data_IF_774181953637
#
_entry.id   IF_774181953637
#
_cell.length_a   1.000
_cell.length_b   1.000
_cell.length_c   1.000
_cell.angle_alpha   90.00
_cell.angle_beta   90.00
_cell.angle_gamma   90.00
#
_symmetry.space_group_name_H-M   'P 1'
#
loop_
_entity.id
_entity.type
_entity.pdbx_description
1 polymer ?
#
# COMPACT_ATOMS: atom_id res chain seq x y z
N UNK A 1 -36.82 -28.42 -7.84
CA UNK A 1 -35.51 -28.13 -7.42
C UNK A 1 -34.06 -29.00 -7.20
N UNK A 2 -33.46 -29.69 -7.08
CA UNK A 2 -32.88 -30.28 -6.50
C UNK A 2 -32.47 -29.64 -5.40
N UNK A 3 -32.39 -30.47 -4.63
CA UNK A 3 -31.66 -30.71 -3.03
C UNK A 3 -30.33 -30.60 -3.43
N UNK A 4 -29.38 -29.48 -3.17
CA UNK A 4 -28.39 -29.00 -3.38
C UNK A 4 -28.19 -29.82 -1.90
N UNK A 5 -27.06 -30.65 -1.76
CA UNK A 5 -26.41 -31.25 -0.75
C UNK A 5 -25.46 -30.96 0.08
N UNK A 6 -25.61 -30.27 1.42
CA UNK A 6 -24.94 -29.82 2.14
C UNK A 6 -23.59 -29.81 1.78
N UNK A 7 -22.99 -31.40 1.74
CA UNK A 7 -21.51 -31.54 1.84
C UNK A 7 -21.13 -30.59 0.39
N UNK A 8 -21.95 -30.39 -0.91
CA UNK A 8 -20.89 -29.95 -1.77
C UNK A 8 -21.70 -28.26 -1.70
N UNK A 9 -22.49 -28.09 -0.94
CA UNK A 9 -22.42 -26.31 -0.18
C UNK A 9 -21.17 -26.49 0.43
N UNK A 10 -20.70 -26.81 1.53
CA UNK A 10 -19.65 -26.67 2.66
C UNK A 10 -18.23 -27.09 1.64
N UNK A 11 -17.89 -27.89 0.81
CA UNK A 11 -17.19 -27.85 0.01
C UNK A 11 -17.09 -26.17 -1.15
N UNK A 12 -18.19 -26.24 -1.84
CA UNK A 12 -18.37 -24.95 -2.30
C UNK A 12 -17.76 -23.56 -1.11
N UNK A 13 -18.11 -23.55 -0.35
CA UNK A 13 -17.75 -22.38 0.60
C UNK A 13 -16.38 -22.50 0.88
N UNK A 14 -15.97 -23.55 1.38
CA UNK A 14 -14.51 -23.88 1.80
C UNK A 14 -13.52 -23.58 0.62
N UNK A 15 -13.95 -22.92 -0.45
CA UNK A 15 -13.01 -22.09 -1.89
C UNK A 15 -13.27 -20.42 -2.31
N UNK A 16 -14.23 -20.55 -1.61
CA UNK A 16 -14.56 -18.89 -1.33
C UNK A 16 -13.68 -17.82 -0.72
N UNK A 17 -13.27 -16.48 -0.73
CA UNK A 17 -13.50 -15.86 -0.42
C UNK A 17 -14.08 -15.26 0.99
N UNK A 18 -13.75 -14.32 1.83
CA UNK A 18 -14.02 -14.07 2.97
C UNK A 18 -15.06 -13.07 2.61
N UNK A 19 -14.80 -11.93 1.54
CA UNK A 19 -15.96 -11.46 1.02
C UNK A 19 -17.17 -11.55 0.33
N UNK A 20 -16.90 -12.83 -0.55
CA UNK A 20 -17.90 -13.83 -1.09
C UNK A 20 -18.66 -14.72 -0.18
N UNK A 21 -18.17 -15.13 0.66
CA UNK A 21 -18.95 -15.63 2.04
C UNK A 21 -20.27 -15.05 2.75
N UNK A 22 -19.40 -13.87 2.85
CA UNK A 22 -20.54 -12.42 3.74
C UNK A 22 -21.41 -12.25 3.06
N UNK A 23 -20.99 -12.07 1.44
CA UNK A 23 -22.28 -11.82 0.30
C UNK A 23 -23.46 -13.29 0.17
N UNK A 24 -22.36 -14.22 0.15
CA UNK A 24 -23.60 -15.41 0.22
C UNK A 24 -24.77 -15.55 1.47
N UNK A 25 -23.84 -15.31 3.02
CA UNK A 25 -24.98 -15.24 3.66
C UNK A 25 -26.12 -14.03 3.83
N UNK A 26 -26.08 -12.97 2.85
CA UNK A 26 -27.01 -12.89 2.69
C UNK A 26 -27.98 -12.52 1.68
N UNK A 27 -27.44 -13.76 1.01
CA UNK A 27 -28.57 -14.09 -0.20
C UNK A 27 -29.86 -15.00 0.22
N UNK A 28 -29.73 -15.50 1.01
CA UNK A 28 -30.87 -16.39 1.73
C UNK A 28 -30.83 -16.90 2.74
N UNK A 29 -31.82 -16.73 3.37
CA UNK A 29 -32.16 -17.44 4.88
C UNK A 29 -31.07 -18.88 5.15
N UNK A 30 -31.17 -19.68 4.13
CA UNK A 30 -30.20 -21.37 4.27
C UNK A 30 -29.20 -21.26 3.78
N UNK A 31 -28.37 -20.02 3.41
CA UNK A 31 -26.85 -19.43 3.51
C UNK A 31 -26.81 -19.30 4.69
N UNK A 32 -27.48 -17.91 5.30
CA UNK A 32 -27.53 -17.43 6.25
C UNK A 32 -26.95 -18.36 7.59
N UNK A 33 -28.00 -19.47 7.81
CA UNK A 33 -27.71 -20.29 8.69
C UNK A 33 -26.50 -21.53 8.28
N UNK A 34 -25.82 -21.59 7.55
CA UNK A 34 -25.01 -22.57 7.19
C UNK A 34 -23.84 -22.20 7.63
N UNK A 35 -23.76 -20.71 7.35
CA UNK A 35 -22.64 -19.86 7.45
C UNK A 35 -22.60 -19.25 9.09
N UNK A 36 -23.22 -19.53 9.67
CA UNK A 36 -23.66 -18.54 11.17
C UNK A 36 -22.80 -19.48 12.40
N UNK A 37 -22.21 -19.53 12.68
CA UNK A 37 -21.31 -20.27 13.79
C UNK A 37 -21.87 -20.44 15.26
N UNK A 38 -22.95 -19.48 15.16
CA UNK A 38 -23.83 -19.93 16.57
C UNK A 38 -25.48 -21.11 16.00
N UNK A 39 -25.05 -21.27 15.11
CA UNK A 39 -26.30 -22.84 14.12
C UNK A 39 -25.98 -23.63 13.51
N UNK A 40 -24.74 -23.22 12.86
CA UNK A 40 -24.03 -24.79 12.39
C UNK A 40 -22.15 -24.92 12.39
N UNK A 41 -22.33 -26.09 13.10
CA UNK A 41 -20.66 -26.48 13.30
C UNK A 41 -20.39 -26.09 12.63
N UNK A 42 -20.03 -26.49 11.40
CA UNK A 42 -19.06 -26.32 10.23
C UNK A 42 -19.12 -25.07 9.48
N UNK A 43 -19.49 -24.11 10.27
CA UNK A 43 -19.50 -22.56 9.77
C UNK A 43 -18.26 -21.93 10.35
N UNK A 44 -17.71 -22.54 11.37
CA UNK A 44 -16.05 -21.71 12.07
C UNK A 44 -15.06 -22.73 11.21
N UNK A 45 -14.80 -23.95 10.53
CA UNK A 45 -13.78 -23.86 9.81
C UNK A 45 -14.21 -23.63 8.36
N UNK A 46 -15.25 -23.35 8.20
CA UNK A 46 -15.45 -22.57 6.67
C UNK A 46 -14.77 -21.30 7.12
N UNK A 47 -14.91 -20.28 7.41
CA UNK A 47 -14.71 -19.18 7.87
C UNK A 47 -12.67 -18.82 7.97
N UNK A 48 -12.59 -19.75 9.18
CA UNK A 48 -10.84 -20.31 9.16
C UNK A 48 -10.24 -20.71 8.28
N UNK A 49 -11.07 -21.53 7.25
CA UNK A 49 -10.40 -22.42 6.10
C UNK A 49 -10.32 -20.76 4.88
N UNK A 50 -11.55 -20.38 4.69
CA UNK A 50 -11.67 -18.95 3.61
C UNK A 50 -10.58 -18.01 4.03
N UNK A 51 -10.04 -18.10 5.46
CA UNK A 51 -9.37 -16.34 5.80
C UNK A 51 -7.84 -17.06 5.72
N UNK A 52 -7.77 -18.22 5.45
CA UNK A 52 -6.66 -18.89 5.66
C UNK A 52 -6.13 -19.19 3.99
N UNK A 53 -6.83 -19.82 3.24
CA UNK A 53 -6.32 -19.47 1.64
C UNK A 53 -6.22 -18.19 1.22
N UNK A 54 -7.01 -17.20 1.63
CA UNK A 54 -7.39 -16.19 0.94
C UNK A 54 -6.90 -14.72 1.33
N UNK A 55 -5.91 -14.75 2.52
CA UNK A 55 -5.84 -13.54 3.14
C UNK A 55 -4.48 -13.43 3.80
N UNK A 56 -4.24 -12.52 3.88
CA UNK A 56 -2.31 -12.36 4.25
C UNK A 56 -2.60 -12.30 6.23
N UNK A 57 -3.99 -12.77 6.61
CA UNK A 57 -4.56 -13.03 7.53
C UNK A 57 -4.49 -14.19 8.48
N UNK A 58 -3.82 -14.95 7.63
CA UNK A 58 -3.90 -16.40 7.80
C UNK A 58 -3.29 -17.12 9.63
N UNK A 59 -2.33 -15.99 10.07
CA UNK A 59 -1.40 -16.75 11.30
C UNK A 59 -2.23 -16.52 12.46
N UNK A 60 -3.45 -15.95 12.46
CA UNK A 60 -4.11 -15.34 13.81
C UNK A 60 -5.43 -15.90 13.68
N UNK A 61 -5.75 -16.38 15.43
CA UNK A 61 -7.23 -16.40 15.17
C UNK A 61 -8.16 -15.50 15.58
N UNK A 62 -8.92 -15.56 15.46
CA UNK A 62 -10.43 -14.04 16.29
C UNK A 62 -9.98 -14.22 18.02
N UNK A 63 -9.88 -13.12 18.67
CA UNK A 63 -10.27 -12.88 19.79
C UNK A 63 -10.92 -13.75 20.16
N UNK A 64 -10.90 -14.43 22.13
CA UNK A 64 -11.60 -15.13 21.93
C UNK A 64 -13.05 -15.07 22.05
N UNK A 65 -13.72 -13.61 22.60
CA UNK A 65 -15.28 -13.16 22.74
C UNK A 65 -15.81 -12.92 21.42
N UNK A 66 -14.78 -13.32 20.06
CA UNK A 66 -15.13 -13.14 18.76
C UNK A 66 -15.10 -13.61 17.73
N UNK A 67 -16.34 -14.31 17.16
CA UNK A 67 -16.40 -15.28 16.09
C UNK A 67 -15.75 -15.12 15.21
N UNK A 68 -15.17 -16.09 14.30
CA UNK A 68 -14.43 -16.34 12.51
C UNK A 68 -15.12 -15.25 11.82
N UNK A 69 -16.15 -15.55 12.02
CA UNK A 69 -17.49 -14.87 10.84
C UNK A 69 -17.33 -13.34 11.04
N UNK A 70 -16.99 -13.00 12.68
CA UNK A 70 -17.10 -11.82 12.64
C UNK A 70 -15.46 -10.94 12.63
N UNK A 71 -14.22 -11.46 12.61
CA UNK A 71 -13.18 -11.37 12.55
C UNK A 71 -13.24 -11.41 11.33
N UNK A 72 -13.07 -12.22 10.14
CA UNK A 72 -13.28 -12.39 8.55
C UNK A 72 -13.69 -11.12 8.22
N UNK A 73 -15.02 -10.34 8.81
CA UNK A 73 -15.56 -9.48 8.31
C UNK A 73 -15.03 -8.22 8.84
N UNK A 74 -14.19 -8.11 9.90
CA UNK A 74 -13.40 -6.93 10.39
C UNK A 74 -11.84 -6.62 9.34
N UNK A 75 -11.89 -7.83 8.75
CA UNK A 75 -10.46 -7.69 8.32
C UNK A 75 -10.65 -7.59 6.68
N UNK A 76 -11.76 -7.22 6.47
CA UNK A 76 -12.18 -7.29 5.10
C UNK A 76 -12.08 -6.20 4.53
N UNK A 77 -10.99 -5.87 4.51
CA UNK A 77 -10.51 -4.26 3.93
C UNK A 77 -11.34 -3.35 3.02
N UNK A 78 -11.84 -4.15 1.58
CA UNK A 78 -11.53 -4.39 0.48
C UNK A 78 -13.41 -3.59 0.59
N UNK A 79 -13.66 -3.90 1.51
CA UNK A 79 -15.65 -3.61 1.75
C UNK A 79 -15.53 -2.23 2.33
N UNK A 80 -14.29 -1.56 1.98
CA UNK A 80 -14.37 0.10 3.60
C UNK A 80 -14.49 0.06 4.53
N UNK A 81 -14.85 0.98 4.97
CA UNK A 81 -14.87 1.99 5.86
C UNK A 81 -16.84 0.65 6.14
N UNK A 82 -16.73 0.45 7.84
CA UNK A 82 -18.11 -0.79 7.61
C UNK A 82 -19.31 0.36 7.99
N UNK A 83 -19.14 1.94 7.96
CA UNK A 83 -20.29 3.12 7.73
C UNK A 83 -20.25 3.67 7.03
N UNK A 84 -19.06 4.55 6.43
CA UNK A 84 -19.94 5.56 4.80
C UNK A 84 -18.98 4.51 3.26
N UNK A 85 -18.51 3.11 3.93
CA UNK A 85 -17.99 2.43 3.16
C UNK A 85 -16.56 2.93 1.57
N UNK A 86 -16.40 4.48 2.21
CA UNK A 86 -15.30 4.85 1.67
C UNK A 86 -13.58 3.66 1.85
N UNK A 87 -13.13 3.50 1.22
CA UNK A 87 -11.82 3.14 1.24
C UNK A 87 -10.54 3.88 0.85
N UNK A 88 -10.72 5.36 0.74
CA UNK A 88 -9.79 6.67 0.51
C UNK A 88 -9.02 6.75 1.69
N UNK A 89 -9.64 6.55 3.25
CA UNK A 89 -9.41 7.19 4.68
C UNK A 89 -8.17 5.53 4.81
N UNK A 90 -7.99 6.16 5.93
CA UNK A 90 -7.32 5.20 6.20
C UNK A 90 -7.96 4.50 7.31
N UNK A 91 -8.42 3.14 7.32
CA UNK A 91 -9.11 1.81 7.83
C UNK A 91 -8.43 1.57 9.47
N UNK A 92 -9.07 1.60 10.13
CA UNK A 92 -8.66 1.13 11.54
C UNK A 92 -9.50 -0.14 12.28
N UNK A 93 -8.99 -0.90 12.56
CA UNK A 93 -9.98 -1.71 13.29
C UNK A 93 -10.13 -1.61 14.80
N UNK A 94 -11.12 -1.12 14.86
CA UNK A 94 -11.37 -0.67 16.30
C UNK A 94 -11.48 -2.27 17.02
N UNK A 95 -11.00 -2.49 18.20
CA UNK A 95 -10.93 -4.32 18.51
C UNK A 95 -12.10 -4.33 19.54
N UNK A 96 -11.97 -3.17 20.35
CA UNK A 96 -13.46 -3.17 21.45
C UNK A 96 -14.82 -3.12 20.67
N UNK A 97 -15.24 -1.82 20.32
CA UNK A 97 -16.16 -2.16 19.47
C UNK A 97 -16.41 -3.03 18.43
N UNK A 98 -15.42 -3.80 17.88
CA UNK A 98 -15.66 -4.80 17.22
C UNK A 98 -16.13 -4.18 15.36
N UNK A 99 -15.27 -2.85 15.34
CA UNK A 99 -15.60 -2.35 13.71
C UNK A 99 -14.36 -2.16 13.25
N UNK A 100 -14.66 -2.09 12.16
CA UNK A 100 -13.30 -1.47 11.00
C UNK A 100 -14.37 -0.04 10.33
N UNK A 101 -13.53 1.00 10.68
CA UNK A 101 -13.82 2.28 10.64
C UNK A 101 -12.93 3.15 10.31
N UNK A 102 -13.21 4.02 9.23
CA UNK A 102 -12.57 5.84 9.53
C UNK A 102 -12.33 6.45 10.60
N UNK A 103 -11.76 7.61 10.73
CA UNK A 103 -11.84 8.05 11.93
C UNK A 103 -12.91 8.85 11.97
N UNK A 104 -13.38 10.01 10.79
CA UNK A 104 -14.61 10.25 10.93
C UNK A 104 -15.84 9.87 11.37
N UNK A 105 -15.96 8.63 10.83
CA UNK A 105 -17.19 7.50 11.32
C UNK A 105 -17.41 6.92 12.79
N UNK A 106 -16.02 6.69 13.41
CA UNK A 106 -15.89 5.99 14.69
C UNK A 106 -16.06 7.54 15.63
N UNK A 107 -15.67 9.22 15.36
CA UNK A 107 -15.83 9.78 16.35
C UNK A 107 -16.72 9.92 17.09
N UNK A 108 -18.47 10.10 16.02
CA UNK A 108 -19.80 10.13 16.89
C UNK A 108 -20.11 9.37 17.53
N UNK A 109 -19.36 7.93 17.74
CA UNK A 109 -20.00 6.97 18.68
C UNK A 109 -18.90 6.65 20.19
N UNK A 110 -18.29 7.62 20.04
CA UNK A 110 -16.92 7.58 21.36
C UNK A 110 -17.70 8.77 22.04
N UNK A 111 -17.04 8.31 23.19
CA UNK A 111 -16.65 9.57 24.46
C UNK A 111 -15.05 9.74 25.24
N UNK A 112 -15.29 10.95 25.33
CA UNK A 112 -13.57 11.40 25.80
C UNK A 112 -13.96 10.92 27.65
N UNK A 113 -12.68 10.79 28.48
CA UNK A 113 -12.46 10.10 29.32
C UNK A 113 -13.36 11.93 30.46
N UNK A 114 -12.98 12.93 30.25
CA UNK A 114 -13.43 14.41 30.34
C UNK A 114 -14.98 14.61 30.60
N UNK A 115 -15.21 14.36 29.48
CA UNK A 115 -17.13 14.41 29.29
C UNK A 115 -17.44 13.55 30.08
N UNK A 116 -16.86 12.50 29.87
CA UNK A 116 -17.70 10.87 30.54
C UNK A 116 -17.75 11.47 32.20
N UNK A 117 -16.64 11.66 32.77
CA UNK A 117 -16.51 11.61 34.06
C UNK A 117 -17.04 12.95 34.86
N UNK A 118 -17.23 14.06 33.80
CA UNK A 118 -18.21 15.22 34.19
C UNK A 118 -19.56 15.20 33.91
N UNK A 119 -20.39 14.22 32.97
CA UNK A 119 -21.48 14.81 32.66
C UNK A 119 -22.41 13.36 33.62
N UNK A 120 -21.83 12.60 33.72
CA UNK A 120 -22.35 11.16 34.02
C UNK A 120 -21.82 10.59 35.47
N UNK A 121 -20.97 11.20 36.01
CA UNK A 121 -20.25 11.10 37.63
C UNK A 121 -20.34 10.13 37.66
N UNK A 122 -19.32 9.26 36.69
CA UNK A 122 -19.59 7.85 36.91
C UNK A 122 -17.85 7.48 38.17
N UNK A 123 -18.34 6.81 38.83
CA UNK A 123 -17.14 6.46 39.88
C UNK A 123 -16.06 5.58 39.29
N UNK A 124 -15.08 5.51 39.81
CA UNK A 124 -13.79 4.47 39.22
C UNK A 124 -14.04 2.87 39.65
N UNK A 125 -15.16 2.29 40.01
CA UNK A 125 -15.59 0.81 39.89
C UNK A 125 -16.50 0.90 38.37
N UNK A 126 -17.41 1.74 37.84
CA UNK A 126 -17.65 1.65 36.68
C UNK A 126 -16.65 1.85 35.92
N UNK A 127 -15.66 2.95 35.48
CA UNK A 127 -14.50 2.91 35.01
C UNK A 127 -13.73 2.11 34.89
N UNK A 128 -13.77 0.63 35.77
CA UNK A 128 -13.12 -0.12 35.62
C UNK A 128 -13.64 -1.44 35.25
N UNK A 129 -14.96 -1.17 34.39
CA UNK A 129 -15.71 -2.36 34.03
C UNK A 129 -15.75 -1.51 32.28
N UNK A 130 -15.11 -0.52 31.75
CA UNK A 130 -15.29 -0.49 30.47
C UNK A 130 -13.94 -0.04 30.04
N UNK A 131 -13.43 -0.42 28.76
CA UNK A 131 -12.68 -0.48 28.13
C UNK A 131 -12.11 0.56 27.07
N UNK A 132 -11.39 1.50 27.43
CA UNK A 132 -11.17 2.04 26.14
C UNK A 132 -10.52 1.96 24.83
N UNK A 133 -11.75 2.73 24.30
CA UNK A 133 -11.26 2.63 22.23
C UNK A 133 -10.14 2.28 22.39
N UNK A 134 -9.67 0.60 21.29
CA UNK A 134 -8.03 0.90 21.00
C UNK A 134 -8.41 0.43 19.21
N UNK A 135 -7.21 1.34 18.72
CA UNK A 135 -6.61 2.35 19.09
C UNK A 135 -7.05 3.07 19.66
N UNK A 136 -6.10 4.05 20.11
CA UNK A 136 -6.81 5.39 20.97
C UNK A 136 -6.70 6.35 20.00
N UNK A 137 -7.85 7.17 20.12
CA UNK A 137 -8.40 8.43 18.85
C UNK A 137 -7.46 10.05 19.27
N UNK A 138 -6.92 9.96 20.94
CA UNK A 138 -6.31 11.34 20.67
C UNK A 138 -5.21 10.65 22.05
N UNK A 139 -4.96 11.51 23.01
CA UNK A 139 -3.72 11.58 24.08
C UNK A 139 -4.86 11.20 25.25
N UNK A 140 -6.01 11.60 25.45
CA UNK A 140 -7.34 11.34 26.06
C UNK A 140 -7.68 10.06 25.88
N UNK A 141 -8.29 8.56 26.77
CA UNK A 141 -9.04 8.09 26.46
C UNK A 141 -10.12 8.13 26.14
N UNK A 142 -10.49 7.20 24.87
CA UNK A 142 -11.87 7.72 24.10
C UNK A 142 -12.64 6.01 24.89
N UNK A 143 -14.24 6.24 25.45
CA UNK A 143 -14.91 5.09 25.24
C UNK A 143 -16.25 4.88 24.16
N UNK A 144 -16.40 3.42 23.97
CA UNK A 144 -16.97 3.38 23.06
C UNK A 144 -19.09 3.71 23.59
N UNK A 145 -19.60 4.26 23.21
CA UNK A 145 -20.74 4.96 23.93
C UNK A 145 -22.12 4.07 24.42
N UNK A 146 -21.93 2.89 23.39
CA UNK A 146 -22.89 2.02 23.95
C UNK A 146 -22.37 0.35 24.58
N UNK A 147 -20.85 0.56 24.86
CA UNK A 147 -20.27 -0.10 26.18
C UNK A 147 -20.66 0.55 27.27
N UNK A 148 -20.42 2.05 27.43
CA UNK A 148 -20.58 2.61 28.39
C UNK A 148 -22.20 2.63 28.78
N UNK A 149 -23.44 2.71 27.74
CA UNK A 149 -24.49 2.51 28.53
C UNK A 149 -24.82 1.51 28.55
N UNK A 150 -24.68 0.07 28.01
CA UNK A 150 -24.91 -1.03 28.56
C UNK A 150 -24.29 -1.34 29.53
N UNK A 151 -22.71 -0.76 29.95
CA UNK A 151 -22.51 -1.59 31.33
C UNK A 151 -23.55 -0.79 32.67
N UNK A 152 -23.74 0.86 32.38
CA UNK A 152 -24.48 1.51 33.03
C UNK A 152 -25.71 0.91 33.44
N UNK A 153 -26.35 0.21 32.56
CA UNK A 153 -27.88 -0.41 32.57
C UNK A 153 -27.55 -1.69 33.06
N UNK A 154 -26.53 -2.52 33.05
CA UNK A 154 -26.28 -3.87 33.58
C UNK A 154 -26.05 -3.48 35.03
N UNK A 155 -25.57 -2.65 35.69
CA UNK A 155 -25.35 -2.17 36.81
C UNK A 155 -26.37 -1.34 37.64
N UNK A 156 -27.60 -0.94 37.23
CA UNK A 156 -28.54 -0.35 37.88
C UNK A 156 -29.53 -1.38 37.83
N UNK A 157 -29.37 -2.32 37.07
CA UNK A 157 -30.24 -3.69 37.51
C UNK A 157 -29.85 -4.74 38.17
N UNK A 158 -28.66 -4.35 39.03
CA UNK A 158 -28.21 -5.48 39.79
C UNK A 158 -28.49 -5.35 41.36
N UNK A 159 -28.38 -6.91 41.98
CA UNK A 159 -28.69 -7.23 43.22
C UNK A 159 -27.49 -7.30 44.01
N UNK A 160 -27.74 -8.08 45.32
CA UNK A 160 -26.43 -7.95 46.17
C UNK A 160 -25.74 -9.00 45.79
N UNK A 161 -25.86 -10.24 44.96
CA UNK A 161 -25.36 -11.53 44.40
C UNK A 161 -24.63 -11.09 43.00
N UNK A 162 -24.69 -9.80 42.40
CA UNK A 162 -24.02 -9.30 41.31
C UNK A 162 -22.95 -8.13 41.73
N UNK A 163 -22.24 -8.10 42.75
CA UNK A 163 -21.22 -7.61 43.56
C UNK A 163 -20.05 -8.35 43.36
N UNK A 164 -20.37 -10.10 43.64
CA UNK A 164 -19.53 -10.66 43.42
C UNK A 164 -19.08 -11.14 41.52
N UNK A 165 -20.49 -10.97 40.88
CA UNK A 165 -20.06 -10.85 39.80
C UNK A 165 -18.95 -9.86 39.03
N UNK A 166 -19.57 -8.61 39.36
CA UNK A 166 -19.11 -7.35 39.11
C UNK A 166 -17.48 -7.20 39.27
N UNK A 167 -16.55 -7.94 40.50
CA UNK A 167 -15.89 -8.62 40.57
C UNK A 167 -14.99 -9.11 39.34
N UNK A 168 -15.40 -10.55 39.31
CA UNK A 168 -15.39 -10.99 38.23
C UNK A 168 -15.08 -10.79 37.08
N UNK A 169 -15.84 -9.75 36.71
CA UNK A 169 -15.99 -9.34 35.19
C UNK A 169 -14.35 -8.17 35.35
N UNK A 170 -14.41 -7.34 36.40
CA UNK A 170 -13.28 -6.50 36.31
C UNK A 170 -11.99 -7.25 36.56
N UNK A 171 -12.02 -8.70 37.21
CA UNK A 171 -10.51 -9.30 36.63
C UNK A 171 -10.52 -10.19 35.02
N UNK A 172 -11.69 -10.14 34.33
CA UNK A 172 -11.21 -10.35 32.94
C UNK A 172 -11.31 -9.32 32.19
N UNK A 173 -11.37 -8.18 32.61
CA UNK A 173 -11.07 -6.66 32.36
C UNK A 173 -9.72 -6.82 31.61
N UNK A 174 -8.90 -7.25 32.44
CA UNK A 174 -7.58 -7.02 32.46
C UNK A 174 -7.06 -7.98 31.65
N UNK A 175 -7.49 -8.90 31.20
CA UNK A 175 -6.90 -10.44 30.03
C UNK A 175 -7.76 -9.40 28.62
N UNK A 176 -9.28 -8.74 28.53
CA UNK A 176 -9.46 -8.01 27.72
C UNK A 176 -9.07 -7.15 27.27
N UNK A 177 -8.24 -6.55 28.04
CA UNK A 177 -7.09 -5.14 27.85
C UNK A 177 -5.43 -5.51 27.24
N UNK A 178 -5.44 -6.39 27.90
CA UNK A 178 -4.31 -7.75 27.28
C UNK A 178 -4.26 -7.87 26.02
N UNK A 179 -5.50 -8.62 25.61
CA UNK A 179 -6.15 -9.27 24.10
C UNK A 179 -5.83 -7.98 23.38
N UNK A 180 -6.48 -7.54 23.68
CA UNK A 180 -6.81 -6.43 22.58
C UNK A 180 -5.35 -5.44 22.23
N UNK A 181 -4.70 -5.26 23.27
CA UNK A 181 -3.00 -4.83 22.95
C UNK A 181 -2.66 -5.57 22.31
N UNK A 182 -2.30 -6.94 22.36
CA UNK A 182 -1.87 -8.39 21.17
C UNK A 182 -2.64 -7.99 20.20
N UNK A 183 -3.40 -7.65 19.42
CA UNK A 183 -3.81 -7.62 18.36
C UNK A 183 -3.68 -5.82 17.49
N UNK A 184 -3.67 -4.99 18.39
CA UNK A 184 -3.32 -4.16 17.80
C UNK A 184 -1.37 -3.89 17.63
N UNK A 185 -1.35 -4.10 18.45
CA UNK A 185 0.36 -4.78 17.82
C UNK A 185 0.44 -5.43 16.78
N UNK A 186 -0.26 -6.58 16.86
CA UNK A 186 -0.15 -7.58 15.54
C UNK A 186 -0.52 -6.86 14.07
N UNK A 187 -1.68 -6.09 14.51
CA UNK A 187 -2.20 -5.46 13.28
C UNK A 187 -1.15 -4.40 12.22
N UNK A 188 -0.69 -3.84 13.59
CA UNK A 188 0.53 -2.48 13.42
C UNK A 188 2.22 -3.33 12.63
N UNK A 189 2.50 -4.34 13.71
CA UNK A 189 3.82 -5.08 12.41
C UNK A 189 2.80 -5.75 11.31
N UNK A 190 2.14 -5.58 10.95
CA UNK A 190 1.34 -6.56 9.92
C UNK A 190 1.45 -5.69 8.94
N UNK A 191 0.85 -4.46 9.15
CA UNK A 191 0.60 -3.21 8.14
C UNK A 191 2.17 -2.75 7.50
N UNK A 192 2.89 -3.04 8.82
CA UNK A 192 4.59 -2.70 8.28
C UNK A 192 5.01 -3.65 7.68
N UNK A 193 4.80 -5.00 7.59
CA UNK A 193 6.13 -5.70 6.70
C UNK A 193 4.97 -5.77 5.62
N UNK A 194 3.55 -6.08 5.49
CA UNK A 194 3.16 -5.91 4.45
C UNK A 194 3.56 -4.80 3.20
N UNK A 195 3.25 -3.41 3.92
CA UNK A 195 4.13 -2.38 3.14
C UNK A 195 5.48 -2.42 3.04
N UNK A 196 6.39 -2.75 3.86
CA UNK A 196 7.83 -3.20 3.01
C UNK A 196 7.67 -4.45 1.72
N UNK A 197 6.98 -5.44 2.21
CA UNK A 197 6.54 -6.42 0.99
C UNK A 197 6.53 -5.95 -0.05
N UNK A 198 5.39 -5.28 -0.32
CA UNK A 198 4.77 -4.37 -1.89
C UNK A 198 5.26 -4.03 -2.23
N UNK A 199 6.30 -2.70 -1.04
CA UNK A 199 7.01 -1.60 -2.06
C UNK A 199 8.56 -2.27 -2.10
N UNK A 200 8.61 -3.10 -1.89
CA UNK A 200 10.68 -4.36 -2.21
C UNK A 200 9.82 -4.33 -3.15
N UNK A 201 8.63 -5.14 -3.71
CA UNK A 201 7.86 -5.73 -5.13
C UNK A 201 7.97 -4.68 -6.13
N UNK A 202 7.82 -3.54 -5.95
CA UNK A 202 7.57 -2.50 -6.98
C UNK A 202 9.49 -1.87 -6.81
N UNK A 203 10.14 -2.29 -6.44
CA UNK A 203 11.45 -1.81 -6.69
C UNK A 203 12.07 -2.60 -7.33
N UNK A 204 11.22 -3.85 -7.22
CA UNK A 204 12.53 -5.54 -7.94
C UNK A 204 12.91 -5.10 -9.33
N UNK A 205 11.83 -4.28 -9.92
CA UNK A 205 12.60 -3.79 -11.48
C UNK A 205 13.24 -2.30 -11.64
N UNK A 206 13.10 -1.75 -10.84
CA UNK A 206 13.80 -0.47 -10.98
C UNK A 206 15.22 -0.44 -10.28
N UNK A 207 15.88 0.13 -11.32
CA UNK A 207 17.58 -0.09 -10.75
C UNK A 207 18.00 0.70 -10.04
N UNK A 208 18.65 0.57 -8.91
CA UNK A 208 19.33 1.02 -7.34
C UNK A 208 19.90 2.64 -7.68
N UNK A 209 20.24 3.33 -8.50
CA UNK A 209 20.80 4.33 -9.58
C UNK A 209 19.26 5.24 -9.97
N UNK A 210 18.18 4.62 -9.99
CA UNK A 210 17.06 5.33 -10.64
C UNK A 210 16.50 5.14 -9.56
N UNK A 211 15.70 4.39 -8.49
CA UNK A 211 15.60 4.25 -7.29
C UNK A 211 15.27 5.14 -6.71
N UNK A 212 16.37 6.31 -5.80
CA UNK A 212 16.76 6.91 -5.62
C UNK A 212 15.87 8.80 -6.19
N UNK A 213 16.20 8.79 -7.17
CA UNK A 213 15.01 9.75 -7.47
C UNK A 213 13.82 9.41 -7.55
N UNK A 214 13.34 7.94 -8.06
CA UNK A 214 11.86 8.00 -8.10
C UNK A 214 11.07 8.38 -6.36
N UNK A 215 12.03 7.95 -5.86
CA UNK A 215 11.14 8.31 -4.36
C UNK A 215 11.44 9.32 -3.67
N UNK A 216 12.07 10.14 -4.53
CA UNK A 216 12.10 12.20 -4.25
C UNK A 216 10.85 12.52 -5.33
N UNK A 217 10.65 11.63 -6.34
CA UNK A 217 9.02 12.32 -7.03
C UNK A 217 7.63 12.52 -6.71
N UNK A 218 7.58 13.36 -6.84
CA UNK A 218 6.36 14.09 -6.17
C UNK A 218 4.58 12.69 -6.42
N UNK A 219 5.10 12.49 -8.11
CA UNK A 219 3.68 11.58 -8.41
C UNK A 219 4.03 10.22 -7.43
N UNK A 220 5.37 9.58 -7.43
CA UNK A 220 5.55 8.47 -6.68
C UNK A 220 5.46 8.59 -5.06
N UNK A 221 5.41 9.52 -4.46
CA UNK A 221 4.99 10.02 -3.61
C UNK A 221 3.84 10.07 -2.72
N UNK A 222 3.12 10.75 -3.82
CA UNK A 222 1.67 10.50 -3.59
C UNK A 222 1.10 9.37 -4.13
N UNK A 223 1.53 7.91 -4.81
CA UNK A 223 1.32 7.13 -4.76
C UNK A 223 1.84 6.05 -3.29
N UNK A 224 3.34 6.22 -3.47
CA UNK A 224 3.64 5.87 -1.75
C UNK A 224 2.24 5.98 -0.64
N UNK A 225 1.68 7.33 -0.25
CA UNK A 225 0.84 7.89 0.58
C UNK A 225 -0.01 6.97 0.49
N UNK A 226 -1.14 6.57 -0.97
CA UNK A 226 -2.17 6.08 -1.01
C UNK A 226 -1.70 4.51 -0.38
N UNK A 227 -1.01 3.83 -0.97
CA UNK A 227 -0.64 2.86 -0.89
C UNK A 227 -0.33 2.49 1.44
N UNK A 228 0.36 3.75 1.48
CA UNK A 228 0.04 3.04 3.06
C UNK A 228 -0.73 4.11 4.18
N UNK A 229 -1.68 4.78 3.19
CA UNK A 229 -3.16 4.61 3.55
C UNK A 229 -3.87 3.52 4.13
N UNK A 230 -3.83 2.60 3.12
CA UNK A 230 -4.31 1.63 2.95
C UNK A 230 -3.78 0.12 2.24
N UNK A 231 -2.76 -0.18 2.93
CA UNK A 231 -1.97 -1.49 2.46
C UNK A 231 -2.38 -2.86 2.03
N UNK A 232 -3.76 -2.97 2.50
CA UNK A 232 -4.48 -4.47 2.51
C UNK A 232 -5.46 -3.99 1.35
N UNK A 233 -5.89 -2.88 0.93
CA UNK A 233 -6.32 -2.61 -0.02
C UNK A 233 -5.76 -3.69 -2.11
N UNK A 234 -3.80 -3.46 -1.37
CA UNK A 234 -3.15 -4.05 -2.65
C UNK A 234 -3.12 -5.27 -2.41
N UNK A 235 -3.78 -6.31 -2.92
CA UNK A 235 -3.76 -7.54 -3.03
C UNK A 235 -2.71 -8.02 -3.52
N UNK A 236 -1.49 -8.91 -3.45
CA UNK A 236 -0.31 -9.61 -3.77
C UNK A 236 -0.98 -9.96 -5.52
N UNK A 237 -0.54 -9.74 -6.77
CA UNK A 237 -1.04 -10.27 -7.92
C UNK A 237 -2.39 -9.56 -8.33
N UNK A 238 -3.09 -8.55 -7.82
CA UNK A 238 -4.66 -8.44 -8.00
C UNK A 238 -4.57 -7.50 -9.50
N UNK A 239 -5.55 -6.88 -9.62
CA UNK A 239 -5.21 -6.12 -10.57
C UNK A 239 -4.69 -4.34 -9.98
N UNK A 240 -4.80 -3.98 -8.69
CA UNK A 240 -4.37 -2.82 -7.57
C UNK A 240 -2.91 -2.67 -8.35
N UNK A 241 -2.84 -3.54 -7.52
CA UNK A 241 -1.15 -4.08 -7.53
C UNK A 241 0.00 -3.68 -8.78
N UNK A 242 -0.96 -4.54 -9.87
CA UNK A 242 -0.53 -4.37 -11.08
C UNK A 242 -0.36 -2.76 -12.04
N UNK A 243 -1.82 -2.04 -11.43
CA UNK A 243 -1.86 -0.26 -11.74
C UNK A 243 -0.74 0.45 -10.93
N UNK A 244 -0.65 0.00 -9.57
CA UNK A 244 0.52 0.85 -8.88
C UNK A 244 2.00 0.53 -9.51
N UNK A 245 1.90 -1.07 -10.13
CA UNK A 245 3.16 -1.28 -10.17
C UNK A 245 3.79 -1.07 -11.51
N UNK A 246 2.81 -0.22 -12.36
CA UNK A 246 2.84 0.16 -13.93
C UNK A 246 3.13 1.23 -14.13
N UNK A 247 2.38 2.36 -12.61
CA UNK A 247 2.77 3.69 -12.21
C UNK A 247 3.92 4.10 -12.24
N UNK A 248 3.94 3.27 -11.19
CA UNK A 248 6.04 3.34 -10.75
C UNK A 248 6.75 3.18 -11.81
N UNK A 249 6.70 2.25 -12.50
CA UNK A 249 7.57 2.12 -13.68
C UNK A 249 7.41 2.89 -14.53
N UNK A 250 6.11 3.36 -15.08
CA UNK A 250 6.36 4.81 -15.86
C UNK A 250 7.31 5.83 -15.13
N UNK A 251 7.58 6.32 -13.85
CA UNK A 251 7.70 7.22 -13.18
C UNK A 251 9.36 6.80 -13.46
N UNK A 252 9.55 5.95 -13.28
CA UNK A 252 11.33 5.41 -13.45
C UNK A 252 11.75 5.54 -14.29
N UNK A 253 10.97 4.81 -15.84
CA UNK A 253 11.09 5.31 -17.25
C UNK A 253 11.31 6.82 -17.70
N UNK A 254 10.53 7.58 -17.06
CA UNK A 254 10.55 8.77 -17.44
C UNK A 254 11.58 9.39 -16.85
N UNK A 255 11.96 9.65 -15.65
CA UNK A 255 13.41 9.80 -14.75
C UNK A 255 14.68 9.12 -15.69
N UNK A 256 14.82 7.79 -16.03
CA UNK A 256 15.90 7.77 -16.81
C UNK A 256 15.85 7.96 -18.40
N UNK A 257 14.83 8.34 -19.30
CA UNK A 257 14.87 9.23 -20.41
C UNK A 257 15.17 10.31 -19.85
N UNK A 258 14.56 11.40 -19.03
CA UNK A 258 15.39 12.60 -18.65
C UNK A 258 17.18 12.41 -18.62
N UNK A 259 17.18 11.56 -17.54
CA UNK A 259 18.83 11.62 -17.47
C UNK A 259 19.58 11.17 -18.82
N UNK A 260 18.89 10.87 -19.43
CA UNK A 260 19.92 9.72 -21.05
C UNK A 260 19.93 11.33 -21.66
N UNK A 261 18.47 12.27 -22.12
CA UNK A 261 18.29 13.31 -22.84
C UNK A 261 19.30 14.13 -21.95
N UNK A 262 19.95 14.20 -20.22
CA UNK A 262 20.82 15.86 -19.82
C UNK A 262 22.20 15.18 -20.23
N UNK A 263 22.50 14.34 -20.64
CA UNK A 263 23.81 13.40 -20.91
C UNK A 263 23.99 13.91 -22.47
N UNK A 264 22.67 13.21 -23.37
CA UNK A 264 23.31 13.72 -24.25
C UNK A 264 23.48 15.09 -24.95
N UNK A 265 22.95 15.93 -23.75
CA UNK A 265 23.16 17.41 -24.26
C UNK A 265 24.72 17.53 -23.81
N UNK A 266 25.27 16.78 -22.73
CA UNK A 266 26.64 17.68 -22.06
C UNK A 266 27.29 16.92 -23.26
N UNK A 267 27.26 15.75 -24.03
CA UNK A 267 28.09 15.31 -24.82
C UNK A 267 28.27 16.39 -26.08
N UNK A 268 27.03 16.71 -26.46
CA UNK A 268 26.55 17.45 -27.40
C UNK A 268 27.49 19.15 -27.14
N UNK A 269 27.66 19.49 -25.88
CA UNK A 269 28.15 20.98 -25.44
C UNK A 269 30.14 20.42 -24.91
N UNK A 270 29.98 19.32 -24.86
CA UNK A 270 31.52 18.67 -24.56
C UNK A 270 32.26 18.85 -25.90
N UNK A 271 31.45 18.10 -27.18
CA UNK A 271 32.06 18.06 -28.68
C UNK A 271 32.02 18.92 -29.22
N UNK A 272 30.80 20.54 -28.71
CA UNK A 272 31.44 21.70 -29.50
C UNK A 272 32.38 22.44 -28.88
N UNK A 273 32.90 22.41 -27.52
CA UNK A 273 33.95 22.87 -26.74
C UNK A 273 35.30 21.98 -27.35
N UNK A 274 35.27 20.95 -28.00
CA UNK A 274 36.58 20.15 -29.46
C UNK A 274 36.51 21.09 -30.43
N UNK A 275 35.29 21.34 -30.65
CA UNK A 275 35.45 21.99 -32.59
C UNK A 275 36.32 23.70 -32.46
N UNK A 276 35.07 24.09 -31.18
CA UNK A 276 35.69 25.45 -31.48
C UNK A 276 36.35 25.92 -30.34
N UNK A 277 36.87 25.24 -29.38
CA UNK A 277 37.11 26.21 -28.10
C UNK A 277 38.72 26.11 -27.97
N UNK A 278 39.20 27.18 -27.67
CA UNK A 278 40.86 27.55 -27.96
C UNK A 278 42.14 25.98 -27.45
N UNK A 279 41.40 25.27 -26.79
CA UNK A 279 42.39 24.34 -26.60
C UNK A 279 42.82 23.28 -27.26
N UNK A 280 43.35 23.74 -28.08
CA UNK A 280 44.60 22.93 -29.50
C UNK A 280 45.30 21.88 -28.99
N UNK A 281 45.41 21.76 -27.62
CA UNK A 281 46.87 20.96 -27.47
C UNK A 281 46.41 19.40 -26.97
N UNK A 282 45.59 19.19 -28.12
CA UNK A 282 46.00 16.94 -27.92
C UNK A 282 45.84 16.98 -30.17
N UNK A 283 46.65 16.31 -30.49
CA UNK A 283 46.58 15.66 -32.02
C UNK A 283 45.94 14.59 -32.25
N UNK A 284 44.79 14.42 -31.41
CA UNK A 284 44.19 13.06 -31.32
C UNK A 284 42.92 13.67 -31.87
N UNK A 285 42.43 13.65 -32.89
CA UNK A 285 41.22 13.27 -33.59
C UNK A 285 40.49 14.07 -33.39
N UNK A 286 40.23 15.69 -33.61
CA UNK A 286 39.74 16.80 -33.20
C UNK A 286 37.75 16.74 -34.44
N UNK A 287 36.96 16.21 -33.69
CA UNK A 287 35.76 16.14 -34.36
C UNK A 287 35.60 17.27 -34.45
N UNK A 288 35.11 17.89 -35.51
CA UNK A 288 34.15 19.02 -35.73
C UNK A 288 32.55 18.53 -35.58
N UNK A 289 32.01 19.53 -35.11
CA UNK A 289 30.46 19.72 -35.39
C UNK A 289 29.99 19.52 -37.08
N UNK A 290 30.63 20.20 -37.62
CA UNK A 290 30.67 20.08 -39.31
C UNK A 290 31.07 18.58 -40.30
N UNK A 291 31.29 17.54 -38.96
CA UNK A 291 32.25 16.17 -39.29
C UNK A 291 30.28 15.86 -40.02
N UNK A 292 30.72 15.36 -41.00
CA UNK A 292 29.55 14.01 -41.68
C UNK A 292 29.24 13.48 -40.97
N UNK A 293 29.91 12.19 -39.99
CA UNK A 293 29.68 12.11 -38.93
C UNK A 293 28.25 12.29 -37.68
N UNK A 294 28.42 13.44 -38.00
CA UNK A 294 27.31 14.25 -36.34
C UNK A 294 26.18 13.80 -36.98
N UNK A 295 25.91 13.98 -38.45
CA UNK A 295 24.41 13.71 -38.00
C UNK A 295 23.74 12.06 -37.66
N UNK A 296 25.40 11.26 -37.82
CA UNK A 296 24.41 9.25 -37.19
C UNK A 296 24.61 9.63 -35.58
N UNK A 297 24.79 10.43 -35.24
CA UNK A 297 24.89 10.69 -33.30
C UNK A 297 23.98 10.04 -32.99
N UNK A 298 22.72 10.20 -33.36
CA UNK A 298 21.26 10.23 -32.78
C UNK A 298 20.78 8.75 -32.94
N UNK A 299 21.70 8.64 -34.05
CA UNK A 299 21.62 6.66 -34.40
C UNK A 299 22.34 5.73 -33.35
N UNK A 300 23.75 6.01 -32.94
CA UNK A 300 24.81 5.79 -32.19
C UNK A 300 24.31 4.93 -30.90
N UNK A 301 24.41 3.93 -30.79
CA UNK A 301 24.10 3.34 -29.23
C UNK A 301 24.73 3.90 -27.96
N UNK A 302 26.33 4.28 -28.56
CA UNK A 302 26.63 5.09 -27.51
C UNK A 302 26.44 5.91 -26.95
N UNK A 303 25.58 6.70 -28.34
CA UNK A 303 25.04 8.59 -27.65
C UNK A 303 23.77 8.51 -27.18
N UNK A 304 23.09 7.03 -27.71
CA UNK A 304 21.84 6.80 -27.02
C UNK A 304 21.94 6.37 -25.26
N UNK A 305 22.97 5.92 -25.28
CA UNK A 305 22.97 5.48 -24.09
C UNK A 305 24.72 5.49 -23.45
N UNK A 306 24.44 6.91 -23.40
CA UNK A 306 25.81 7.88 -22.72
C UNK A 306 26.51 6.88 -21.46
N UNK A 307 27.90 6.78 -21.31
CA UNK A 307 28.73 6.94 -19.55
C UNK A 307 28.02 7.91 -19.23
N UNK A 308 28.32 7.28 -17.82
CA UNK A 308 28.42 8.46 -16.82
C UNK A 308 29.18 9.58 -16.77
N UNK A 309 30.37 9.25 -17.45
CA UNK A 309 31.37 10.03 -17.45
C UNK A 309 32.14 9.63 -18.37
N UNK A 310 31.80 11.21 -19.23
CA UNK A 310 32.13 11.60 -20.83
C UNK A 310 33.53 11.59 -21.03
N UNK A 311 34.63 12.20 -20.24
CA UNK A 311 35.51 12.38 -20.65
C UNK A 311 36.52 11.02 -20.88
N UNK A 312 35.94 9.93 -21.16
CA UNK A 312 36.65 9.11 -21.79
C UNK A 312 37.31 8.66 -23.29
N UNK A 313 38.70 8.69 -23.58
CA UNK A 313 38.91 8.86 -24.69
C UNK A 313 38.24 7.65 -25.80
N UNK A 314 37.79 6.35 -25.00
CA UNK A 314 37.14 5.15 -25.11
C UNK A 314 35.66 5.09 -25.69
N UNK A 315 34.97 6.24 -24.93
CA UNK A 315 33.81 6.57 -25.45
C UNK A 315 33.72 7.67 -26.75
N UNK A 316 34.80 8.48 -26.97
CA UNK A 316 34.66 9.18 -28.26
C UNK A 316 35.19 8.38 -29.38
N UNK A 317 35.90 7.07 -29.22
CA UNK A 317 36.43 6.53 -30.02
C UNK A 317 35.20 5.49 -30.66
N UNK A 318 34.80 4.66 -29.20
CA UNK A 318 33.53 4.01 -29.74
C UNK A 318 32.61 4.73 -30.70
N UNK A 319 32.21 5.55 -30.12
CA UNK A 319 30.90 6.89 -31.15
C UNK A 319 31.10 7.14 -31.96
N UNK A 320 32.42 7.62 -32.71
CA UNK A 320 32.93 7.50 -33.89
C UNK A 320 32.88 6.43 -34.88
N UNK A 321 33.14 5.50 -34.18
CA UNK A 321 33.71 4.15 -34.78
C UNK A 321 31.97 3.59 -35.33
N UNK A 322 30.71 4.01 -34.58
CA UNK A 322 29.97 4.00 -34.90
C UNK A 322 28.90 4.88 -35.90
N UNK A 323 29.31 5.74 -35.82
CA UNK A 323 28.83 6.72 -36.56
C UNK A 323 29.43 6.13 -38.34
N UNK A 324 30.84 5.62 -38.40
CA UNK A 324 31.69 6.02 -39.39
C UNK A 324 30.85 4.79 -40.05
N UNK A 325 30.61 3.39 -38.86
CA UNK A 325 29.84 2.13 -40.00
C UNK A 325 27.99 2.49 -40.43
N UNK A 326 27.61 3.52 -39.82
CA UNK A 326 26.04 3.89 -40.23
C UNK A 326 26.65 4.85 -41.90
N UNK A 327 27.73 5.79 -41.72
CA UNK A 327 27.75 6.43 -42.98
C UNK A 327 28.21 5.47 -44.20
N UNK A 328 28.91 4.83 -43.96
CA UNK A 328 29.65 3.65 -44.90
C UNK A 328 28.87 2.92 -45.16
N UNK A 329 27.62 2.47 -44.20
CA UNK A 329 26.45 1.02 -44.91
C UNK A 329 25.41 2.01 -45.46
N UNK A 330 25.56 3.54 -46.07
CA UNK A 330 24.47 4.57 -46.32
C UNK A 330 22.96 4.52 -46.00
N UNK A 331 23.00 4.38 -44.52
CA UNK A 331 21.94 4.01 -43.26
C UNK A 331 21.14 6.11 -44.08
N UNK A 332 19.87 5.95 -44.23
CA UNK A 332 19.08 7.26 -44.20
C UNK A 332 18.98 7.60 -43.07
N UNK A 333 19.16 8.84 -42.86
CA UNK A 333 19.40 9.35 -41.68
C UNK A 333 17.78 10.19 -41.08
N UNK A 334 17.37 10.02 -40.58
CA UNK A 334 16.10 10.88 -40.03
C UNK A 334 16.86 12.52 -39.71
N UNK A 335 16.10 13.68 -40.18
CA UNK A 335 16.61 14.95 -40.22
C UNK A 335 16.72 15.78 -38.82
N UNK A 336 17.12 15.08 -37.78
CA UNK A 336 17.11 15.34 -36.28
C UNK A 336 18.22 16.12 -35.72
N UNK A 337 19.49 15.68 -36.30
CA UNK A 337 20.35 16.71 -35.75
C UNK A 337 20.95 17.44 -37.28
N UNK A 338 19.98 18.67 -37.62
CA UNK A 338 20.51 19.36 -38.74
C UNK A 338 21.39 20.67 -37.83
N UNK A 339 22.66 21.07 -38.00
CA UNK A 339 23.51 21.75 -37.16
C UNK A 339 22.83 23.03 -36.58
N UNK A 340 21.89 23.41 -37.36
CA UNK A 340 21.08 24.30 -36.60
C UNK A 340 19.85 23.85 -35.67
N UNK A 341 19.46 22.86 -35.36
CA UNK A 341 18.68 22.02 -34.25
C UNK A 341 19.80 21.92 -33.11
N UNK A 342 20.97 21.77 -33.54
CA UNK A 342 22.19 21.13 -32.65
C UNK A 342 22.97 22.81 -31.60
N UNK A 343 22.98 23.60 -32.75
CA UNK A 343 22.84 25.39 -32.05
C UNK A 343 21.64 25.53 -31.37
N UNK A 344 20.57 25.09 -31.66
CA UNK A 344 19.19 26.07 -30.75
C UNK A 344 19.09 25.44 -29.17
N UNK A 345 19.97 23.65 -29.72
CA UNK A 345 19.74 23.22 -27.93
C UNK A 345 20.35 24.18 -27.11
N UNK A 346 21.65 24.47 -27.61
CA UNK A 346 22.90 25.02 -26.89
C UNK A 346 22.53 26.52 -26.02
N UNK A 347 21.75 27.42 -26.94
CA UNK A 347 20.78 28.66 -26.39
C UNK A 347 20.27 28.79 -25.43
N UNK A 348 19.95 28.03 -24.51
CA UNK A 348 18.78 27.37 -23.67
C UNK A 348 19.80 26.96 -22.18
#
# INVERSE_FOLDING_TARGET
MQNFDVETLVFVCYNLRPSDLLSMACVCKYFNRVLNEHISPVAELIWENSRDKFTIFKDQDPPEAMTQKTFAKLLTFEKGCQFCKTKEETLTVYWIPGVRSCFECMVPGVICLDILQSTFKLNDEVLGLVLPVTPSLSESPHYWIDQVNNTIAHLMDADDNKLCEINNLRIGMGDKCREVQYYERWMSKLRKTHLRKLLSRFHAEIKEETLFEVQEDYEYKTLKNEIETNPFLVQDYGPQFEQYKSRILQIARRITENKIIQTQKLVIKYLKRLTYGSKRNSPKQTLSIRDRRYRYFSLCNSFRNPPDIINDDQFLTNLLREAEQLDASGTVVPNFLEVDGALKVGTL
#
